data_IF_233896981892
#
_entry.id   IF_233896981892
#
_cell.length_a   1.000
_cell.length_b   1.000
_cell.length_c   1.000
_cell.angle_alpha   90.00
_cell.angle_beta   90.00
_cell.angle_gamma   90.00
#
_symmetry.space_group_name_H-M   'P 1'
#
loop_
_entity.id
_entity.type
_entity.pdbx_description
1 polymer ?
#
# COMPACT_ATOMS: atom_id res chain seq x y z
N UNK A 1 -8.62 -44.09 44.23
CA UNK A 1 -8.14 -42.57 43.55
C UNK A 1 -7.40 -42.49 42.66
N UNK A 2 -7.48 -42.92 41.73
CA UNK A 2 -6.05 -43.61 40.16
C UNK A 2 -6.21 -43.45 39.37
N UNK A 3 -7.62 -43.34 38.67
CA UNK A 3 -8.05 -43.71 37.18
C UNK A 3 -9.30 -42.41 36.83
N UNK A 4 -8.92 -40.88 37.24
CA UNK A 4 -9.87 -39.94 36.99
C UNK A 4 -8.82 -39.23 35.78
N UNK A 5 -7.74 -39.01 35.89
CA UNK A 5 -6.55 -37.76 34.74
C UNK A 5 -6.20 -38.42 33.67
N UNK A 6 -6.35 -39.56 33.34
CA UNK A 6 -5.42 -40.08 31.83
C UNK A 6 -6.69 -39.73 30.52
N UNK A 7 -7.91 -38.77 30.67
CA UNK A 7 -8.28 -38.76 29.70
C UNK A 7 -8.72 -37.48 28.88
N UNK A 8 -8.25 -36.73 29.46
CA UNK A 8 -8.03 -34.95 28.45
C UNK A 8 -6.75 -34.87 27.98
N UNK A 9 -5.76 -35.41 27.90
CA UNK A 9 -4.65 -35.19 27.27
C UNK A 9 -5.21 -34.94 25.19
N UNK A 10 -5.76 -34.20 25.00
CA UNK A 10 -6.35 -33.65 23.88
C UNK A 10 -5.00 -32.26 24.01
N UNK A 11 -3.39 -32.80 23.37
CA UNK A 11 -2.61 -32.20 22.59
C UNK A 11 -3.18 -31.40 21.54
N UNK A 12 -3.49 -30.41 22.07
CA UNK A 12 -4.03 -29.46 20.74
C UNK A 12 -3.00 -28.87 20.31
N UNK A 13 -2.30 -29.65 18.94
CA UNK A 13 -1.16 -29.55 17.81
C UNK A 13 -1.75 -28.31 17.71
N UNK A 14 -0.96 -27.20 18.02
CA UNK A 14 -1.52 -25.56 17.74
C UNK A 14 -0.50 -26.05 16.54
N UNK A 15 -0.74 -26.52 15.24
CA UNK A 15 0.28 -26.75 13.98
C UNK A 15 0.52 -24.62 13.60
N UNK A 16 1.79 -25.03 14.80
CA UNK A 16 2.45 -23.82 13.77
C UNK A 16 2.65 -23.17 12.73
N UNK A 17 2.26 -22.41 12.46
CA UNK A 17 2.20 -21.84 11.03
C UNK A 17 4.29 -22.08 10.70
N UNK A 18 4.18 -22.29 9.33
CA UNK A 18 5.60 -22.24 9.33
C UNK A 18 6.09 -20.96 8.93
N UNK A 19 7.26 -20.60 9.14
CA UNK A 19 7.90 -18.82 8.64
C UNK A 19 7.55 -18.79 7.06
N UNK A 20 7.24 -17.68 6.04
CA UNK A 20 6.43 -17.05 4.76
C UNK A 20 8.42 -17.24 4.20
N UNK A 21 8.01 -18.30 2.49
CA UNK A 21 9.09 -18.20 1.87
C UNK A 21 9.55 -16.79 1.47
N UNK A 22 8.47 -15.84 1.10
CA UNK A 22 8.96 -14.59 0.90
C UNK A 22 9.00 -13.76 2.66
N UNK A 23 10.31 -12.91 2.45
CA UNK A 23 10.42 -11.35 3.73
C UNK A 23 9.66 -10.91 3.58
N UNK A 24 9.54 -9.99 2.04
CA UNK A 24 9.02 -8.83 2.17
C UNK A 24 8.11 -9.13 1.33
N UNK A 25 6.71 -8.31 1.54
CA UNK A 25 5.33 -7.70 0.88
C UNK A 25 5.32 -6.28 0.94
N UNK A 26 4.70 -5.81 -0.10
CA UNK A 26 4.06 -4.15 -0.61
C UNK A 26 2.81 -4.91 -0.24
N UNK A 27 1.86 -4.40 0.88
CA UNK A 27 0.41 -4.08 0.90
C UNK A 27 -0.10 -2.17 0.09
N UNK A 28 -0.63 -2.62 -0.91
CA UNK A 28 -0.96 -1.52 -1.88
C UNK A 28 -2.65 -1.35 -1.91
N UNK A 29 -2.89 0.01 -2.72
CA UNK A 29 -4.40 0.00 -2.95
C UNK A 29 -4.80 0.96 -2.70
N UNK A 30 -6.26 1.59 -3.05
CA UNK A 30 -6.43 3.16 -2.70
C UNK A 30 -6.98 3.46 -0.75
N UNK A 31 -6.52 4.40 -0.69
CA UNK A 31 -7.15 4.68 0.43
C UNK A 31 -9.06 4.51 0.78
N UNK A 32 -9.04 3.49 1.94
CA UNK A 32 -10.48 3.30 2.08
C UNK A 32 -10.67 1.86 1.76
N UNK A 33 -9.28 1.29 0.57
CA UNK A 33 -9.53 -0.29 0.39
C UNK A 33 -9.10 -1.15 1.54
N UNK A 34 -8.96 -0.63 2.85
CA UNK A 34 -8.74 -1.63 3.71
C UNK A 34 -7.69 -2.38 4.17
N UNK A 35 -6.67 -1.18 3.68
CA UNK A 35 -5.08 -2.14 3.70
C UNK A 35 -4.72 -2.43 5.29
N UNK A 36 -4.60 -1.28 6.19
CA UNK A 36 -4.50 -1.15 7.26
C UNK A 36 -5.19 -2.22 8.31
N UNK A 37 -6.65 -2.43 8.06
CA UNK A 37 -7.31 -3.88 8.54
C UNK A 37 -6.53 -5.11 8.43
N UNK A 38 -5.96 -4.89 6.86
CA UNK A 38 -5.44 -6.40 6.58
C UNK A 38 -3.98 -6.23 7.04
N UNK A 39 -3.23 -5.42 6.99
CA UNK A 39 -1.87 -5.74 7.33
C UNK A 39 -2.06 -5.92 9.27
N UNK A 40 -2.77 -5.29 10.01
CA UNK A 40 -2.65 -5.58 11.18
C UNK A 40 -2.99 -6.62 11.54
N UNK A 41 -4.09 -7.50 10.92
CA UNK A 41 -4.11 -9.05 11.11
C UNK A 41 -3.58 -10.10 10.83
N UNK A 42 -2.22 -9.97 9.60
CA UNK A 42 -1.47 -10.22 9.64
C UNK A 42 -0.27 -9.93 10.59
N UNK A 43 0.01 -9.15 11.25
CA UNK A 43 0.91 -8.88 12.02
C UNK A 43 0.33 -9.50 13.68
N UNK A 44 -1.20 -9.29 14.18
CA UNK A 44 -1.86 -10.38 14.89
C UNK A 44 -1.10 -11.98 14.42
N UNK A 45 -1.73 -12.32 12.96
CA UNK A 45 -1.34 -13.63 12.88
C UNK A 45 -0.11 -14.43 13.41
N UNK A 46 1.01 -13.81 12.82
CA UNK A 46 2.70 -13.63 13.07
C UNK A 46 2.33 -13.41 14.72
N UNK A 47 2.20 -12.75 15.06
CA UNK A 47 2.12 -12.70 17.45
C UNK A 47 1.31 -13.94 17.78
N UNK A 48 0.66 -14.33 17.07
CA UNK A 48 -0.26 -15.52 17.81
C UNK A 48 0.75 -16.97 17.46
N UNK A 49 1.01 -16.56 16.79
CA UNK A 49 2.42 -18.21 15.88
C UNK A 49 4.03 -17.71 16.60
N UNK A 50 3.92 -16.92 17.31
CA UNK A 50 5.51 -16.34 16.93
C UNK A 50 6.36 -16.23 16.16
N UNK A 51 6.18 -15.70 15.16
CA UNK A 51 6.58 -15.73 14.10
C UNK A 51 7.03 -14.01 13.76
N UNK A 52 8.27 -13.86 13.75
CA UNK A 52 9.14 -12.68 13.92
C UNK A 52 8.38 -11.78 12.31
N UNK A 53 7.86 -10.86 13.06
CA UNK A 53 6.91 -9.96 12.01
C UNK A 53 6.82 -8.19 12.44
N UNK A 54 7.60 -7.50 11.40
CA UNK A 54 7.08 -5.99 11.41
C UNK A 54 6.31 -5.11 10.29
N UNK A 55 5.39 -4.53 10.96
CA UNK A 55 4.60 -3.69 9.69
C UNK A 55 5.46 -2.34 9.45
N UNK A 56 6.05 -2.15 8.38
CA UNK A 56 6.46 -0.51 7.86
C UNK A 56 5.47 -0.10 7.23
N UNK A 57 5.27 1.78 7.37
CA UNK A 57 4.48 2.22 6.88
C UNK A 57 5.20 2.92 5.95
N UNK A 58 5.15 3.02 4.56
CA UNK A 58 6.23 3.68 3.86
C UNK A 58 5.25 4.30 2.45
N UNK A 59 4.93 5.73 3.42
CA UNK A 59 4.60 7.18 2.79
C UNK A 59 5.82 8.02 2.42
N UNK A 60 5.73 8.23 1.40
CA UNK A 60 7.42 9.24 0.50
C UNK A 60 7.27 10.50 1.11
N UNK A 61 8.35 11.03 1.15
CA UNK A 61 8.63 11.99 2.01
C UNK A 61 8.73 12.77 0.78
N UNK A 62 8.32 14.18 0.62
CA UNK A 62 9.32 15.20 -0.83
C UNK A 62 10.08 15.83 0.16
N UNK A 63 11.39 15.67 -0.68
CA UNK A 63 12.79 16.29 -0.16
C UNK A 63 12.90 17.20 -1.51
N UNK A 64 13.04 16.72 -2.77
CA UNK A 64 13.55 18.12 -3.93
C UNK A 64 12.26 18.29 -4.10
N UNK A 65 10.97 17.93 -4.18
CA UNK A 65 9.61 18.37 -4.63
C UNK A 65 9.40 19.16 -3.84
N UNK A 66 9.91 19.89 -2.67
CA UNK A 66 9.02 20.40 -1.54
C UNK A 66 9.05 21.99 -2.60
N UNK A 67 9.97 22.31 -3.00
CA UNK A 67 9.76 24.14 -3.46
C UNK A 67 9.06 24.09 -4.66
N UNK A 68 8.71 23.11 -5.64
CA UNK A 68 7.44 22.85 -6.40
C UNK A 68 6.03 22.50 -5.40
N UNK A 69 6.34 22.10 -4.10
CA UNK A 69 4.89 22.20 -3.61
C UNK A 69 4.65 23.74 -3.16
N UNK A 70 5.80 24.19 -2.70
CA UNK A 70 5.54 25.65 -2.30
C UNK A 70 5.27 26.61 -3.34
N UNK A 71 5.80 26.21 -4.51
CA UNK A 71 4.92 27.60 -5.90
C UNK A 71 3.88 27.10 -5.72
N UNK A 72 3.56 25.99 -5.83
CA UNK A 72 2.17 25.24 -6.23
C UNK A 72 0.79 25.69 -4.79
N UNK A 73 1.54 25.81 -4.17
CA UNK A 73 0.72 26.12 -2.50
C UNK A 73 0.53 27.72 -2.67
N UNK A 74 1.43 28.79 -3.22
CA UNK A 74 1.68 29.92 -3.11
C UNK A 74 1.04 30.40 -4.59
N UNK A 75 0.07 29.75 -5.35
CA UNK A 75 -0.63 29.79 -6.63
C UNK A 75 -1.80 29.41 -6.80
N UNK A 76 -1.66 28.88 -5.26
CA UNK A 76 -3.21 28.24 -5.03
C UNK A 76 -3.82 27.07 -5.62
N UNK A 77 -2.48 26.33 -6.45
CA UNK A 77 -3.15 24.57 -6.87
C UNK A 77 -3.24 23.84 -6.08
N UNK A 78 -2.34 23.85 -5.03
CA UNK A 78 -2.33 23.17 -3.94
C UNK A 78 -3.03 23.81 -2.65
N UNK A 79 -3.96 22.71 -2.23
CA UNK A 79 -4.81 23.70 -1.01
C UNK A 79 -5.38 22.77 -0.32
N UNK A 80 -6.17 22.78 0.82
CA UNK A 80 -6.70 21.72 1.76
C UNK A 80 -8.39 22.30 1.99
N UNK A 81 -9.11 21.55 1.75
CA UNK A 81 -10.58 22.16 1.81
C UNK A 81 -11.38 21.12 3.03
N UNK A 82 -11.98 21.71 4.20
CA UNK A 82 -12.77 20.77 4.80
C UNK A 82 -14.11 20.60 4.22
N UNK A 83 -13.81 19.11 4.39
CA UNK A 83 -15.34 18.40 3.62
C UNK A 83 -15.57 16.90 4.69
N UNK A 84 -16.79 17.34 4.96
CA UNK A 84 -17.47 16.14 5.90
C UNK A 84 -16.61 16.55 7.64
N UNK A 85 -16.31 17.71 7.72
CA UNK A 85 -15.31 17.99 9.28
C UNK A 85 -13.83 17.38 8.90
N UNK A 86 -13.15 16.53 8.04
CA UNK A 86 -12.07 16.42 7.63
C UNK A 86 -10.99 17.76 6.68
N UNK A 87 -9.70 17.71 6.88
CA UNK A 87 -8.77 18.11 6.23
C UNK A 87 -8.95 16.97 5.33
N UNK A 88 -9.54 17.79 3.30
CA UNK A 88 -8.71 17.21 2.83
C UNK A 88 -7.89 18.13 1.53
N UNK A 89 -6.73 17.40 1.39
CA UNK A 89 -5.71 18.10 0.14
C UNK A 89 -6.09 17.84 -1.26
N UNK A 90 -6.00 18.81 -2.15
CA UNK A 90 -6.35 19.02 -3.53
C UNK A 90 -5.27 19.11 -4.53
N UNK A 91 -4.68 18.77 -5.05
CA UNK A 91 -4.00 19.04 -5.97
C UNK A 91 -4.06 19.14 -7.91
N UNK A 92 -3.88 20.36 -8.28
CA UNK A 92 -4.79 21.45 -9.51
C UNK A 92 -3.58 21.35 -10.49
N UNK A 93 -2.55 20.71 -10.32
CA UNK A 93 -1.10 20.35 -11.15
C UNK A 93 -1.81 20.35 -12.78
N UNK A 94 -2.67 20.10 -13.08
CA UNK A 94 -2.77 19.71 -14.55
C UNK A 94 -2.95 21.08 -14.91
N UNK A 95 -3.23 21.96 -14.21
CA UNK A 95 -3.24 23.65 -14.66
C UNK A 95 -1.74 23.86 -14.84
N UNK A 96 -0.97 23.04 -14.47
CA UNK A 96 0.80 23.57 -14.74
C UNK A 96 2.03 22.85 -15.33
N UNK A 97 1.75 23.05 -16.93
CA UNK A 97 2.49 22.06 -17.35
C UNK A 97 3.98 21.63 -17.24
N UNK A 98 4.24 23.01 -17.06
CA UNK A 98 5.91 22.34 -16.62
C UNK A 98 6.22 22.23 -15.45
N UNK A 99 5.30 22.71 -14.44
CA UNK A 99 5.69 22.25 -13.22
C UNK A 99 4.98 20.75 -12.48
N UNK A 100 4.04 20.37 -13.30
CA UNK A 100 3.60 18.82 -13.08
C UNK A 100 4.69 17.69 -13.41
N UNK A 101 5.53 18.29 -14.85
CA UNK A 101 6.56 17.26 -15.25
C UNK A 101 7.86 17.14 -14.14
N UNK A 102 8.11 18.54 -14.08
CA UNK A 102 9.24 18.52 -12.92
C UNK A 102 8.76 17.95 -11.67
N UNK A 103 7.63 18.18 -11.01
CA UNK A 103 6.96 17.59 -9.85
C UNK A 103 7.28 15.73 -10.31
N UNK A 104 6.86 15.12 -11.59
CA UNK A 104 6.70 13.88 -11.82
C UNK A 104 8.27 13.11 -11.94
N UNK A 105 9.49 14.18 -12.34
CA UNK A 105 10.45 13.14 -12.45
C UNK A 105 11.14 14.07 -10.77
N UNK A 106 10.89 14.38 -10.38
CA UNK A 106 11.51 15.13 -8.55
C UNK A 106 10.81 13.89 -7.81
N UNK A 107 9.84 13.43 -8.00
CA UNK A 107 9.17 12.43 -7.48
C UNK A 107 9.86 10.95 -7.93
N UNK A 108 10.37 10.98 -8.34
CA UNK A 108 10.90 9.67 -8.89
C UNK A 108 12.67 9.60 -7.75
N UNK A 109 12.86 10.89 -8.00
CA UNK A 109 14.24 10.88 -7.17
C UNK A 109 13.74 10.32 -5.38
N UNK A 110 12.77 11.36 -5.19
CA UNK A 110 12.38 11.78 -3.87
C UNK A 110 11.96 10.50 -3.23
N UNK A 111 10.89 9.38 -3.93
CA UNK A 111 10.55 7.64 -3.45
C UNK A 111 11.83 6.93 -3.29
N UNK A 112 12.63 6.97 -4.53
CA UNK A 112 13.67 6.02 -4.64
C UNK A 112 14.82 6.43 -3.22
N UNK A 113 15.34 7.50 -2.94
CA UNK A 113 16.01 7.51 -1.94
C UNK A 113 14.93 7.51 -0.44
N UNK A 114 13.92 7.63 -0.29
CA UNK A 114 12.97 6.83 0.68
C UNK A 114 12.79 5.42 0.45
N UNK A 115 12.69 5.07 -0.81
CA UNK A 115 12.87 3.50 -0.35
C UNK A 115 14.54 2.97 0.21
N UNK A 116 15.33 3.47 -0.84
CA UNK A 116 16.82 3.28 0.07
C UNK A 116 16.90 3.34 1.27
N UNK A 117 16.67 4.16 2.08
CA UNK A 117 16.47 4.24 3.62
C UNK A 117 15.72 3.07 4.17
N UNK A 118 14.86 2.93 3.94
CA UNK A 118 13.79 2.22 4.51
C UNK A 118 13.86 0.69 4.29
N UNK A 119 14.48 0.18 3.15
CA UNK A 119 14.94 -0.87 2.72
C UNK A 119 16.45 -1.30 3.36
N UNK A 120 17.26 -0.12 3.75
CA UNK A 120 18.96 -0.68 3.85
C UNK A 120 18.46 -0.51 5.63
N UNK A 121 17.63 0.38 6.50
CA UNK A 121 17.70 0.49 7.78
C UNK A 121 16.65 -0.08 8.40
N UNK A 122 15.37 -0.64 7.59
CA UNK A 122 14.03 -1.20 8.18
C UNK A 122 14.05 -2.92 7.86
N UNK A 123 14.07 -2.96 6.64
CA UNK A 123 14.07 -4.26 6.29
C UNK A 123 15.00 -5.11 6.66
N UNK A 124 14.35 -6.20 7.66
CA UNK A 124 15.16 -7.26 7.87
C UNK A 124 14.84 -8.39 7.60
N UNK A 125 16.01 -9.11 6.97
CA UNK A 125 15.75 -10.90 6.18
C UNK A 125 15.50 -12.22 6.89
N UNK A 126 15.51 -11.49 8.04
CA UNK A 126 15.30 -12.51 9.46
C UNK A 126 13.99 -12.80 9.57
N UNK A 127 13.09 -11.69 9.41
CA UNK A 127 11.46 -11.45 9.64
C UNK A 127 10.68 -11.15 8.77
N UNK A 128 9.46 -11.62 8.43
CA UNK A 128 8.35 -10.93 7.95
C UNK A 128 8.13 -9.11 7.86
N UNK A 129 8.43 -8.68 7.06
CA UNK A 129 8.13 -7.28 6.62
C UNK A 129 6.89 -6.97 5.66
N UNK A 130 6.22 -6.56 6.31
CA UNK A 130 4.67 -5.73 5.32
C UNK A 130 5.04 -4.26 5.42
N UNK A 131 5.09 -3.81 3.81
CA UNK A 131 5.07 -2.33 3.89
C UNK A 131 3.64 -2.11 4.11
N UNK A 132 2.84 -1.75 4.92
CA UNK A 132 1.77 -0.74 3.86
C UNK A 132 2.04 0.59 3.49
N UNK A 133 1.65 0.61 1.88
CA UNK A 133 2.11 1.80 0.76
C UNK A 133 3.47 1.56 0.25
N UNK A 134 4.14 1.75 -0.76
CA UNK A 134 5.17 2.24 -0.92
C UNK A 134 5.53 3.08 -2.40
N UNK A 135 6.35 2.44 -3.18
CA UNK A 135 7.20 3.37 -4.44
C UNK A 135 5.30 3.19 -5.58
N UNK A 136 5.02 1.98 -5.32
CA UNK A 136 3.92 1.50 -6.43
C UNK A 136 2.87 2.67 -5.99
N UNK A 137 1.95 3.17 -4.47
CA UNK A 137 1.52 3.94 -4.47
C UNK A 137 1.62 5.37 -5.05
N UNK A 138 2.96 5.93 -4.24
CA UNK A 138 3.39 7.10 -4.42
C UNK A 138 2.92 7.19 -6.43
N UNK A 139 3.60 6.14 -7.48
CA UNK A 139 3.86 6.17 -8.49
C UNK A 139 1.96 6.37 -8.97
N UNK A 140 0.94 5.88 -8.00
CA UNK A 140 -0.50 6.15 -8.68
C UNK A 140 -1.07 7.58 -8.27
N UNK A 141 -0.52 7.72 -7.21
CA UNK A 141 -0.48 9.40 -6.52
C UNK A 141 0.03 10.07 -7.36
N UNK A 142 1.24 10.66 -7.79
CA UNK A 142 1.65 11.21 -8.55
C UNK A 142 1.26 11.05 -10.25
N UNK A 143 0.98 10.31 -10.48
CA UNK A 143 0.22 10.37 -11.53
C UNK A 143 -1.37 10.79 -11.90
N UNK A 144 -2.25 10.44 -10.35
CA UNK A 144 -3.27 10.97 -10.64
C UNK A 144 -3.75 12.24 -10.12
N UNK A 145 -1.92 12.92 -9.40
CA UNK A 145 -2.77 14.10 -9.29
C UNK A 145 -1.47 14.89 -10.70
N UNK A 146 -0.87 14.54 -11.18
CA UNK A 146 -0.03 15.11 -12.55
C UNK A 146 -1.07 15.11 -13.91
N UNK A 147 -2.26 13.86 -13.46
CA UNK A 147 -2.80 13.68 -14.69
C UNK A 147 -1.78 14.35 -16.40
N UNK A 148 -0.99 13.32 -16.02
CA UNK A 148 0.14 13.19 -17.33
C UNK A 148 -0.42 12.13 -17.96
N UNK A 149 0.07 11.88 -19.31
CA UNK A 149 -1.12 10.85 -20.42
C UNK A 149 -0.16 9.23 -19.65
N UNK A 150 -0.74 8.78 -19.41
CA UNK A 150 -0.80 7.42 -19.22
C UNK A 150 -0.36 6.24 -20.03
N UNK A 151 -0.44 6.86 -21.84
CA UNK A 151 0.42 5.94 -22.07
C UNK A 151 1.78 6.53 -23.03
N UNK A 152 2.12 7.59 -22.20
CA UNK A 152 3.48 8.26 -22.14
C UNK A 152 4.21 7.81 -21.10
N UNK A 153 3.77 8.00 -19.63
CA UNK A 153 4.13 8.18 -18.49
C UNK A 153 4.32 6.32 -17.88
N UNK A 154 3.12 5.89 -18.31
CA UNK A 154 3.06 4.38 -17.09
C UNK A 154 4.05 3.09 -17.22
N UNK A 155 4.76 3.10 -18.15
CA UNK A 155 6.07 2.82 -18.25
C UNK A 155 7.60 3.10 -17.13
N UNK A 156 6.94 4.29 -16.88
CA UNK A 156 8.00 4.76 -16.05
C UNK A 156 7.59 4.46 -14.35
N UNK A 157 6.53 3.66 -14.02
CA UNK A 157 6.84 2.88 -13.16
C UNK A 157 8.18 2.11 -12.46
N UNK A 158 8.38 1.56 -13.47
CA UNK A 158 9.70 0.57 -12.98
C UNK A 158 11.04 1.64 -12.43
N UNK A 159 10.65 3.15 -12.99
CA UNK A 159 11.71 4.22 -12.24
C UNK A 159 11.51 4.47 -10.82
N UNK A 160 10.13 5.05 -10.43
CA UNK A 160 9.57 4.42 -9.26
C UNK A 160 10.03 3.25 -8.26
N UNK A 161 10.12 2.42 -8.87
CA UNK A 161 10.36 1.04 -8.17
C UNK A 161 11.83 0.88 -8.32
N UNK A 162 12.79 1.64 -8.45
CA UNK A 162 14.81 0.91 -8.88
C UNK A 162 14.98 0.90 -7.65
N UNK A 163 14.75 1.01 -6.28
CA UNK A 163 15.15 0.44 -5.40
C UNK A 163 14.14 -0.96 -4.68
N UNK A 164 13.70 -1.36 -5.03
CA UNK A 164 12.68 -1.91 -4.31
C UNK A 164 13.58 -3.49 -4.87
N UNK A 165 13.33 -4.30 -3.60
CA UNK A 165 14.08 -5.72 -3.57
C UNK A 165 13.29 -6.34 -4.34
N UNK A 166 14.01 -7.33 -5.66
CA UNK A 166 13.72 -8.18 -6.54
C UNK A 166 12.63 -9.16 -6.11
N UNK A 167 13.15 -9.43 -5.10
CA UNK A 167 11.89 -11.13 -4.55
C UNK A 167 11.13 -10.43 -3.63
N UNK A 168 10.65 -8.93 -3.64
CA UNK A 168 9.38 -8.63 -2.89
C UNK A 168 7.82 -8.87 -3.89
N UNK A 169 6.99 -9.19 -2.72
CA UNK A 169 5.72 -9.60 -3.49
C UNK A 169 5.11 -8.83 -3.46
N UNK A 170 3.81 -8.17 -3.72
CA UNK A 170 2.93 -7.12 -4.16
C UNK A 170 1.70 -7.65 -4.27
N UNK A 171 1.06 -7.51 -2.49
CA UNK A 171 -0.20 -7.54 -2.67
C UNK A 171 -1.22 -6.43 -3.17
N UNK A 172 -2.13 -6.36 -4.23
CA UNK A 172 -2.95 -5.38 -4.16
C UNK A 172 -4.33 -5.66 -3.36
N UNK A 173 -5.12 -4.32 -2.72
CA UNK A 173 -6.70 -4.90 -2.15
C UNK A 173 -7.39 -4.35 -3.02
N UNK A 174 -7.92 -4.80 -3.76
CA UNK A 174 -9.39 -4.41 -4.08
C UNK A 174 -10.00 -4.34 -3.68
N UNK A 175 -10.79 -2.91 -4.11
CA UNK A 175 -12.22 -3.00 -3.93
C UNK A 175 -13.15 -2.24 -4.64
N UNK A 176 -14.22 -2.18 -4.78
CA UNK A 176 -15.11 -1.22 -5.81
C UNK A 176 -15.41 -0.04 -4.51
N UNK A 177 -15.67 0.73 -6.36
CA UNK A 177 -15.52 2.73 -5.37
C UNK A 177 -17.21 2.65 -4.25
N UNK A 178 -18.43 1.80 -4.68
CA UNK A 178 -19.29 2.34 -3.22
C UNK A 178 -18.87 1.80 -2.08
N UNK A 179 -17.89 0.23 -1.53
CA UNK A 179 -17.68 0.01 -0.74
C UNK A 179 -16.55 0.95 0.01
N UNK A 180 -15.64 1.95 -0.70
CA UNK A 180 -14.51 2.92 -0.37
C UNK A 180 -15.19 3.83 0.03
N UNK A 181 -16.51 4.74 -0.80
CA UNK A 181 -17.42 5.58 -0.32
C UNK A 181 -18.03 5.11 1.15
N UNK A 182 -18.76 4.23 0.88
CA UNK A 182 -19.24 3.56 2.27
C UNK A 182 -18.36 3.85 3.47
N UNK A 183 -17.47 3.22 3.13
CA UNK A 183 -16.14 3.11 4.84
C UNK A 183 -15.89 4.49 4.87
N UNK A 184 -15.69 5.56 3.63
CA UNK A 184 -14.70 6.79 3.71
C UNK A 184 -15.61 7.83 2.74
N UNK A 185 -16.50 8.30 3.85
CA UNK A 185 -17.67 9.00 2.66
C UNK A 185 -17.14 10.06 2.07
N UNK A 186 -15.97 10.61 2.91
CA UNK A 186 -15.32 12.49 2.36
C UNK A 186 -14.53 11.56 0.94
N UNK A 187 -13.91 10.72 0.63
CA UNK A 187 -13.80 10.35 -0.62
C UNK A 187 -14.43 10.84 -2.02
N UNK A 188 -15.84 10.84 -2.14
CA UNK A 188 -16.68 10.85 -2.88
C UNK A 188 -16.31 12.47 -3.36
N UNK A 189 -15.38 13.03 -2.68
CA UNK A 189 -14.93 14.16 -3.22
C UNK A 189 -13.87 14.08 -3.76
N UNK A 190 -13.05 13.51 -4.05
CA UNK A 190 -12.07 12.96 -4.71
C UNK A 190 -11.79 12.72 -6.06
N UNK A 191 -12.00 13.90 -6.83
CA UNK A 191 -12.37 13.02 -8.31
C UNK A 191 -11.61 12.56 -8.96
N UNK A 192 -9.84 12.16 -8.16
CA UNK A 192 -9.26 11.20 -8.44
C UNK A 192 -9.10 9.86 -8.04
N UNK A 193 -10.09 10.02 -7.76
CA UNK A 193 -10.44 8.30 -7.20
C UNK A 193 -10.73 6.76 -7.74
N UNK A 194 -11.27 7.18 -9.00
CA UNK A 194 -11.41 6.24 -10.05
C UNK A 194 -9.80 6.41 -10.37
N UNK A 195 -9.56 7.23 -10.99
CA UNK A 195 -8.36 6.79 -11.57
C UNK A 195 -7.37 5.96 -10.77
N UNK A 196 -7.03 6.44 -9.90
CA UNK A 196 -6.32 5.23 -8.98
C UNK A 196 -6.91 4.41 -8.75
N UNK A 197 -7.61 3.55 -8.34
CA UNK A 197 -8.44 2.47 -8.40
C UNK A 197 -7.88 1.65 -9.88
N UNK A 198 -8.58 2.41 -11.16
CA UNK A 198 -7.80 1.95 -12.52
C UNK A 198 -6.15 1.81 -13.05
N UNK A 199 -5.51 2.80 -12.40
CA UNK A 199 -4.17 2.26 -12.51
C UNK A 199 -3.67 1.23 -11.33
N UNK A 200 -4.20 0.83 -10.22
CA UNK A 200 -3.65 -0.29 -9.61
C UNK A 200 -4.44 -1.74 -10.07
N UNK A 201 -5.47 -1.42 -10.76
CA UNK A 201 -5.79 -2.28 -11.60
C UNK A 201 -4.92 -2.79 -12.56
N UNK A 202 -4.74 -1.94 -13.61
CA UNK A 202 -3.46 -2.02 -14.69
C UNK A 202 -2.27 -2.39 -14.34
N UNK A 203 -1.97 -1.68 -13.22
CA UNK A 203 -0.40 -2.25 -12.20
C UNK A 203 0.08 -3.84 -12.21
N UNK A 204 -1.42 -4.43 -11.29
CA UNK A 204 -1.49 -5.40 -10.87
C UNK A 204 -1.88 -6.53 -11.77
N UNK A 205 -2.15 -6.40 -13.29
CA UNK A 205 -2.42 -7.22 -14.36
C UNK A 205 -0.33 -7.38 -14.87
N UNK A 206 -0.19 -5.80 -15.03
CA UNK A 206 1.26 -5.98 -16.32
C UNK A 206 2.07 -6.54 -15.61
N UNK A 207 2.18 -6.53 -13.66
CA UNK A 207 3.31 -6.63 -13.06
C UNK A 207 2.82 -8.30 -12.15
N UNK A 208 1.65 -8.86 -12.87
CA UNK A 208 1.23 -9.95 -11.98
C UNK A 208 1.10 -9.94 -10.63
N UNK A 209 0.83 -9.32 -9.65
CA UNK A 209 0.78 -8.46 -8.46
C UNK A 209 -0.59 -9.94 -7.77
N UNK A 210 -0.32 -10.49 -6.34
CA UNK A 210 -1.84 -11.07 -5.92
C UNK A 210 -2.53 -10.05 -5.70
N UNK A 211 -3.88 -10.48 -6.26
CA UNK A 211 -5.20 -9.63 -6.21
C UNK A 211 -5.87 -10.24 -4.76
N UNK A 212 -5.81 -9.46 -3.86
CA UNK A 212 -7.30 -9.88 -2.59
C UNK A 212 -8.54 -9.08 -3.01
N UNK A 213 -9.47 -9.64 -3.35
CA UNK A 213 -10.77 -8.68 -2.96
C UNK A 213 -11.48 -8.21 -1.61
N UNK A 214 -11.36 -7.18 -1.74
CA UNK A 214 -11.94 -6.81 -0.68
C UNK A 214 -13.78 -6.46 -0.50
N UNK A 215 -14.67 -6.88 -1.34
CA UNK A 215 -16.01 -6.22 -1.31
C UNK A 215 -16.77 -6.99 -0.70
N UNK A 216 -16.37 -8.62 -0.35
CA UNK A 216 -17.48 -9.01 0.66
C UNK A 216 -16.99 -9.08 2.14
N UNK A 217 -17.20 -10.63 2.55
CA UNK A 217 -17.08 -10.51 4.06
C UNK A 217 -15.38 -10.40 4.12
N UNK A 218 -14.98 -10.05 5.51
CA UNK A 218 -13.40 -9.48 6.06
C UNK A 218 -12.73 -11.16 6.27
N UNK A 219 -13.46 -11.74 6.56
CA UNK A 219 -13.38 -13.47 7.36
C UNK A 219 -12.55 -14.11 5.79
N UNK A 220 -13.29 -13.99 4.63
CA UNK A 220 -12.80 -14.27 2.82
C UNK A 220 -11.34 -13.43 2.58
N UNK A 221 -11.37 -12.42 3.06
CA UNK A 221 -10.23 -11.58 2.90
C UNK A 221 -9.00 -12.06 3.67
N UNK A 222 -9.24 -11.92 4.75
CA UNK A 222 -8.18 -12.61 5.76
C UNK A 222 -7.72 -13.85 5.10
N UNK A 223 -8.10 -14.82 4.89
CA UNK A 223 -7.98 -16.43 4.70
C UNK A 223 -6.87 -16.06 3.67
N UNK A 224 -7.68 -15.11 2.65
CA UNK A 224 -6.76 -15.69 0.99
C UNK A 224 -5.22 -14.75 1.41
N UNK A 225 -5.29 -13.58 2.21
CA UNK A 225 -4.12 -12.91 2.48
C UNK A 225 -3.38 -14.12 2.92
N UNK A 226 -4.00 -14.84 4.11
CA UNK A 226 -2.54 -15.90 5.02
C UNK A 226 -2.12 -16.95 4.07
N UNK A 227 -3.16 -17.31 3.11
CA UNK A 227 -2.81 -18.23 1.87
C UNK A 227 -1.59 -17.57 1.11
N UNK A 228 -1.65 -16.18 0.77
CA UNK A 228 -0.86 -15.61 -0.14
C UNK A 228 1.11 -15.51 0.64
N UNK A 229 0.54 -15.55 1.80
CA UNK A 229 1.70 -14.65 3.01
C UNK A 229 2.89 -16.26 3.38
N UNK A 230 1.85 -17.35 3.72
CA UNK A 230 2.28 -18.28 4.78
C UNK A 230 1.78 -19.53 4.01
N UNK A 231 1.55 -19.62 2.48
CA UNK A 231 1.08 -21.00 1.78
C UNK A 231 1.76 -20.86 0.80
N UNK A 232 2.84 -19.39 0.16
CA UNK A 232 3.24 -19.60 -0.92
C UNK A 232 4.70 -19.80 -0.89
#
# INVERSE_FOLDING_TARGET
>A
MERYWEAMGTSIETTRMKPPAHKLFFVVGVDGSGKTTITNEVVRICRENNIPCQNIWSRFNNYFSLPVIGVTKLSGHCYYKMIMGKPMGFHDYENLPVLRELFFFLQIIDVNIATFFRMTRKVNDQMLTICERGPYDTFVDVLADTRLNTKKYFNLERLFCFQVKKDTQVIYIRRNYENIIRTRPELVYDKKLPFRIKMYEQLAQKKSWHIVDNNGPLEKTQKKIQQIIFES
#
